data_IF_222468080746
#
_entry.id   IF_222468080746
#
_cell.length_a   1.000
_cell.length_b   1.000
_cell.length_c   1.000
_cell.angle_alpha   90.00
_cell.angle_beta   90.00
_cell.angle_gamma   90.00
#
_symmetry.space_group_name_H-M   'P 1'
#
loop_
_entity.id
_entity.type
_entity.pdbx_description
1 polymer ?
#
# COMPACT_ATOMS: atom_id res chain seq x y z
N UNK A 1 -10.67 -8.87 -9.93
CA UNK A 1 -9.86 -7.30 -9.69
C UNK A 1 -9.08 -7.05 -8.58
N UNK A 2 -8.16 -7.10 -8.60
CA UNK A 2 -7.04 -7.20 -7.31
C UNK A 2 -7.99 -6.68 -6.28
N UNK A 3 -8.59 -7.05 -5.14
CA UNK A 3 -8.90 -6.65 -3.51
C UNK A 3 -7.55 -5.58 -3.12
N UNK A 4 -7.77 -4.36 -3.15
CA UNK A 4 -7.02 -3.47 -2.75
C UNK A 4 -7.70 -3.54 -1.33
N UNK A 5 -6.95 -3.81 0.43
CA UNK A 5 -7.48 -3.40 1.24
C UNK A 5 -7.14 -2.30 1.83
N UNK A 6 -8.37 -1.49 2.22
CA UNK A 6 -7.68 0.16 3.52
C UNK A 6 -6.94 -0.80 4.28
N UNK A 7 -5.88 0.76 4.71
CA UNK A 7 -4.74 0.01 5.55
C UNK A 7 -4.46 1.18 7.22
N UNK A 8 -5.84 2.08 6.66
CA UNK A 8 -5.63 3.40 7.79
C UNK A 8 -6.17 2.69 9.46
N UNK A 9 -5.77 3.25 10.11
CA UNK A 9 -6.44 2.88 11.43
C UNK A 9 -5.89 1.77 12.06
N UNK A 10 -5.59 0.38 11.22
CA UNK A 10 -4.58 -0.76 11.28
C UNK A 10 -3.45 -0.78 12.04
N UNK A 11 -3.44 -1.74 13.27
CA UNK A 11 -2.52 -1.41 14.56
C UNK A 11 -1.53 -1.67 13.74
N UNK A 12 -0.03 -1.07 13.75
CA UNK A 12 0.93 -0.87 13.12
C UNK A 12 2.17 -1.95 13.13
N UNK A 13 2.05 -2.96 14.07
CA UNK A 13 2.56 -3.85 14.17
C UNK A 13 1.75 -5.08 13.11
N UNK A 14 0.42 -4.90 13.06
CA UNK A 14 -0.45 -5.54 12.09
C UNK A 14 -0.07 -5.31 10.68
N UNK A 15 0.76 -4.07 10.38
CA UNK A 15 0.68 -3.37 8.73
C UNK A 15 1.92 -3.80 8.42
N UNK A 16 3.20 -3.78 9.74
CA UNK A 16 4.17 -4.20 9.68
C UNK A 16 4.89 -5.62 8.81
N UNK A 17 4.12 -6.80 10.17
CA UNK A 17 4.29 -7.69 10.03
C UNK A 17 3.68 -8.32 8.45
N UNK A 18 2.95 -8.09 8.12
CA UNK A 18 1.90 -8.21 6.56
C UNK A 18 3.06 -7.74 5.90
N UNK A 19 3.33 -6.67 5.41
CA UNK A 19 4.51 -6.38 4.29
C UNK A 19 5.73 -6.97 5.01
N UNK A 20 6.54 -7.21 5.64
CA UNK A 20 7.52 -8.08 6.50
C UNK A 20 7.16 -9.71 5.74
N UNK A 21 6.16 -10.06 5.84
CA UNK A 21 5.66 -11.43 5.36
C UNK A 21 5.44 -11.61 4.09
N UNK A 22 5.02 -10.03 3.15
CA UNK A 22 5.61 -10.32 1.12
C UNK A 22 6.96 -10.56 1.30
N UNK A 23 7.94 -9.82 2.23
CA UNK A 23 9.28 -9.92 1.75
C UNK A 23 10.11 -10.74 1.71
N UNK A 24 9.31 -11.32 2.75
CA UNK A 24 9.99 -12.66 2.87
C UNK A 24 9.40 -13.79 2.65
N UNK A 25 8.91 -13.97 1.50
CA UNK A 25 7.85 -14.93 0.57
C UNK A 25 6.93 -15.69 1.73
N UNK A 26 6.69 -15.29 3.22
CA UNK A 26 5.97 -16.04 3.43
C UNK A 26 4.56 -15.66 3.38
N UNK A 27 4.09 -14.72 3.03
CA UNK A 27 3.01 -13.99 2.63
C UNK A 27 2.78 -14.15 0.72
N UNK A 28 1.85 -14.39 -0.21
CA UNK A 28 1.67 -14.09 -1.16
C UNK A 28 0.73 -13.90 -2.08
N UNK A 29 -0.08 -13.28 -2.77
CA UNK A 29 -1.51 -12.89 -3.48
C UNK A 29 -1.71 -13.69 -4.77
N UNK A 30 -2.08 -13.78 -5.54
CA UNK A 30 -2.46 -14.30 -7.03
C UNK A 30 -1.86 -13.80 -7.84
N UNK A 31 -1.59 -13.84 -8.66
CA UNK A 31 -0.76 -13.60 -9.90
C UNK A 31 -1.42 -12.64 -10.85
N UNK A 32 -0.59 -11.77 -11.25
CA UNK A 32 0.41 -11.04 -10.48
C UNK A 32 0.14 -10.26 -9.05
N UNK A 33 1.48 -10.77 -8.30
CA UNK A 33 1.46 -10.18 -7.12
C UNK A 33 2.34 -9.05 -6.57
N UNK A 34 0.89 -7.90 -7.14
CA UNK A 34 1.67 -6.48 -6.96
C UNK A 34 2.16 -6.27 -5.55
N UNK A 35 2.21 -6.82 -4.17
CA UNK A 35 2.21 -6.46 -2.82
C UNK A 35 3.65 -7.35 -2.92
N UNK A 36 4.25 -8.09 -3.67
CA UNK A 36 5.71 -8.82 -3.51
C UNK A 36 6.59 -7.40 -4.45
N UNK A 37 5.86 -7.30 -5.70
CA UNK A 37 6.91 -6.37 -6.20
C UNK A 37 7.10 -4.74 -5.11
N UNK A 38 6.16 -4.76 -4.61
CA UNK A 38 6.72 -3.43 -3.32
C UNK A 38 6.61 -3.74 -2.56
N UNK A 39 7.01 -4.57 -1.62
CA UNK A 39 7.62 -5.21 -0.98
C UNK A 39 9.17 -5.97 -0.50
N UNK A 40 9.68 -6.35 -2.16
CA UNK A 40 11.47 -6.12 -2.25
C UNK A 40 11.87 -4.75 -2.55
N UNK A 41 11.05 -3.45 -2.68
CA UNK A 41 11.77 -2.32 -3.14
C UNK A 41 11.59 -1.68 -1.57
N UNK A 42 11.25 -1.80 -0.52
CA UNK A 42 11.38 -1.64 0.43
C UNK A 42 12.28 -2.32 1.66
N UNK A 43 13.02 -0.94 1.82
CA UNK A 43 13.79 -1.31 3.15
C UNK A 43 13.11 -1.83 4.49
N UNK A 44 13.85 -2.23 5.69
CA UNK A 44 13.22 -2.81 7.03
C UNK A 44 12.76 -1.37 7.92
N UNK A 45 13.63 -0.39 7.31
CA UNK A 45 13.09 1.15 8.07
C UNK A 45 11.81 1.72 7.27
N UNK A 46 12.12 1.26 5.96
CA UNK A 46 10.76 1.73 5.36
C UNK A 46 9.63 1.44 5.56
N UNK A 47 9.51 0.29 5.43
CA UNK A 47 8.52 -0.82 6.50
C UNK A 47 7.85 -0.28 8.03
N UNK A 48 8.94 0.19 8.68
CA UNK A 48 8.97 0.09 10.07
C UNK A 48 8.27 1.97 9.84
N UNK A 49 8.33 3.01 9.40
CA UNK A 49 8.26 4.07 8.64
C UNK A 49 6.65 4.39 7.82
N UNK A 50 6.38 3.42 7.38
CA UNK A 50 5.16 3.17 6.23
C UNK A 50 4.11 2.89 7.51
N UNK A 51 4.02 1.59 8.38
CA UNK A 51 3.73 0.88 9.26
C UNK A 51 3.00 2.62 9.98
N UNK A 52 4.17 3.12 10.87
CA UNK A 52 3.81 3.70 11.72
C UNK A 52 3.02 5.11 11.27
N UNK A 53 3.14 5.50 9.83
CA UNK A 53 2.33 7.04 9.12
C UNK A 53 1.08 6.29 9.48
N UNK A 54 0.82 5.09 8.36
CA UNK A 54 -0.56 4.61 8.12
C UNK A 54 -1.56 4.12 9.45
N UNK A 55 -0.80 3.63 10.14
CA UNK A 55 -1.55 3.58 11.97
C UNK A 55 -1.89 4.62 12.28
N UNK A 56 -1.34 6.22 11.87
CA UNK A 56 -1.15 7.28 12.49
C UNK A 56 -2.50 8.07 11.73
N UNK A 57 -2.91 7.51 10.49
CA UNK A 57 -3.96 8.44 9.60
C UNK A 57 -5.43 8.28 9.83
N UNK A 58 -5.66 9.38 10.29
CA UNK A 58 -7.59 9.69 10.48
C UNK A 58 -8.28 8.52 9.77
N UNK A 59 -8.79 7.76 10.75
CA UNK A 59 -10.29 6.76 9.75
C UNK A 59 -11.02 7.68 9.80
N UNK A 60 -11.89 7.89 8.95
CA UNK A 60 -12.94 8.64 8.27
C UNK A 60 -14.10 7.89 8.29
N UNK A 61 -15.37 7.53 9.50
CA UNK A 61 -16.13 6.96 9.02
C UNK A 61 -17.44 7.36 8.40
N UNK A 62 -18.30 6.87 7.59
CA UNK A 62 -18.24 5.47 7.60
C UNK A 62 -16.98 4.61 6.69
N UNK A 63 -15.87 4.03 7.59
CA UNK A 63 -15.02 3.22 6.31
C UNK A 63 -15.75 1.93 5.57
N UNK A 64 -15.85 2.46 4.39
CA UNK A 64 -16.13 1.93 2.78
C UNK A 64 -15.21 1.68 2.10
N UNK A 65 -15.07 0.62 1.49
CA UNK A 65 -14.23 0.69 0.32
C UNK A 65 -14.55 1.04 -0.42
N UNK A 66 -13.67 2.16 -1.14
CA UNK A 66 -14.62 3.34 -2.56
C UNK A 66 -14.80 2.16 -3.64
N UNK A 67 -16.11 2.33 -4.47
CA UNK A 67 -15.96 1.32 -5.34
C UNK A 67 -15.30 1.51 -6.25
N UNK A 68 -14.97 0.17 -6.57
CA UNK A 68 -14.07 -0.53 -7.72
C UNK A 68 -13.88 0.75 -8.67
N UNK A 69 -13.04 1.27 -9.21
CA UNK A 69 -12.72 2.03 -10.47
C UNK A 69 -13.14 3.78 -10.11
N UNK A 70 -13.12 3.84 -8.74
CA UNK A 70 -13.40 5.51 -8.11
C UNK A 70 -12.14 6.31 -8.34
N UNK A 71 -10.70 5.16 -8.40
CA UNK A 71 -9.77 6.21 -8.32
C UNK A 71 -9.20 6.57 -9.31
N UNK A 72 -9.49 8.01 -9.70
CA UNK A 72 -9.34 8.89 -10.55
C UNK A 72 -7.34 9.43 -10.60
N UNK A 73 -7.12 8.50 -11.45
CA UNK A 73 -5.22 8.84 -11.64
C UNK A 73 -5.34 10.29 -11.53
N UNK A 74 -4.03 10.54 -10.71
CA UNK A 74 -3.55 11.94 -10.85
C UNK A 74 -3.24 12.56 -12.30
N UNK A 75 -3.61 14.02 -12.40
CA UNK A 75 -3.50 14.44 -13.82
C UNK A 75 -1.43 14.11 -14.23
N UNK A 76 -1.62 13.60 -15.22
CA UNK A 76 -0.04 12.85 -15.22
C UNK A 76 0.66 14.06 -15.56
N UNK A 77 1.39 15.00 -14.87
CA UNK A 77 2.24 15.96 -14.64
C UNK A 77 3.22 15.70 -16.02
N UNK A 78 2.92 16.49 -16.88
CA UNK A 78 3.77 16.66 -18.32
C UNK A 78 5.10 16.75 -18.48
N UNK A 79 5.88 16.04 -18.40
CA UNK A 79 7.53 16.46 -18.62
C UNK A 79 7.91 17.14 -19.24
N UNK A 80 8.54 18.69 -18.92
CA UNK A 80 8.74 19.46 -20.19
C UNK A 80 9.96 18.32 -20.82
N UNK A 81 9.36 18.77 -22.40
CA UNK A 81 10.80 18.26 -23.23
C UNK A 81 12.24 18.41 -22.86
N UNK A 82 13.14 17.90 -23.22
CA UNK A 82 14.38 18.06 -24.03
C UNK A 82 14.48 19.11 -24.94
N UNK A 83 14.95 20.08 -24.68
CA UNK A 83 15.78 20.48 -26.46
C UNK A 83 16.91 21.59 -25.79
#
# INVERSE_FOLDING_TARGET
MPAIPGLLGLPRDYIGSQIGSWKNGLRRAAAPDCMADIADKLTPTDIGALAAWLSSQPVVEPYAPEAAGSLRRPPEGGRPGHR
#
